data_IF_649366357561
#
_entry.id   IF_649366357561
#
_cell.length_a   1.000
_cell.length_b   1.000
_cell.length_c   1.000
_cell.angle_alpha   90.00
_cell.angle_beta   90.00
_cell.angle_gamma   90.00
#
_symmetry.space_group_name_H-M   'P 1'
#
loop_
_entity.id
_entity.type
_entity.pdbx_description
1 polymer ?
#
# COMPACT_ATOMS: atom_id res chain seq x y z
N UNK A 1 -7.23 15.86 7.06
CA UNK A 1 -6.64 14.27 7.63
C UNK A 1 -7.09 13.34 6.99
N UNK A 2 -6.61 12.50 5.75
CA UNK A 2 -7.55 11.65 5.38
C UNK A 2 -7.09 9.86 6.42
N UNK A 3 -8.00 9.32 6.94
CA UNK A 3 -7.98 8.53 7.31
C UNK A 3 -8.59 7.39 6.63
N UNK A 4 -7.33 6.19 6.47
CA UNK A 4 -7.59 5.62 5.29
C UNK A 4 -8.56 4.16 5.79
N UNK A 5 -9.12 4.35 7.24
CA UNK A 5 -10.68 3.90 7.79
C UNK A 5 -11.59 4.12 7.13
N UNK A 6 -11.91 5.29 6.70
CA UNK A 6 -12.82 6.26 6.01
C UNK A 6 -12.92 5.71 4.70
N UNK A 7 -12.13 4.90 4.22
CA UNK A 7 -12.02 5.03 2.86
C UNK A 7 -12.48 3.14 2.55
N UNK A 8 -12.90 3.31 1.18
CA UNK A 8 -13.57 2.26 1.05
C UNK A 8 -12.40 1.52 0.27
N UNK A 9 -11.75 0.76 1.36
CA UNK A 9 -10.82 -0.42 1.22
C UNK A 9 -11.06 -1.69 1.12
N UNK A 10 -10.58 -2.93 0.35
CA UNK A 10 -10.27 -4.28 1.07
C UNK A 10 -9.35 -4.79 1.46
N UNK A 11 -9.44 -5.25 2.24
CA UNK A 11 -8.39 -6.41 3.00
C UNK A 11 -7.91 -7.41 2.24
N UNK A 12 -7.11 -7.27 1.26
CA UNK A 12 -5.93 -8.78 0.84
C UNK A 12 -5.66 -10.28 1.43
N UNK A 13 -4.52 -8.96 2.49
CA UNK A 13 -4.00 -10.17 3.29
C UNK A 13 -3.97 -9.96 4.94
N UNK A 14 -4.88 -10.89 5.96
CA UNK A 14 -5.00 -9.94 7.09
C UNK A 14 -3.74 -10.18 7.89
N UNK A 15 -3.55 -9.29 8.77
CA UNK A 15 -2.20 -9.81 10.48
C UNK A 15 -0.99 -10.60 9.66
N UNK A 16 -0.48 -9.98 9.02
CA UNK A 16 0.78 -10.49 8.64
C UNK A 16 2.41 -9.70 9.05
N UNK A 17 3.22 -10.35 8.87
CA UNK A 17 4.52 -9.43 9.16
C UNK A 17 4.87 -8.57 7.68
N UNK A 18 6.02 -7.87 8.21
CA UNK A 18 6.00 -6.82 7.06
C UNK A 18 6.79 -7.57 5.81
N UNK A 19 7.86 -8.70 6.10
CA UNK A 19 7.97 -9.32 4.84
C UNK A 19 6.83 -10.19 3.84
N UNK A 20 5.69 -10.77 4.72
CA UNK A 20 5.18 -11.31 3.67
C UNK A 20 3.76 -10.17 3.43
N UNK A 21 3.82 -9.22 3.42
CA UNK A 21 3.16 -8.23 2.58
C UNK A 21 3.61 -8.01 1.36
N UNK A 22 5.20 -7.95 1.59
CA UNK A 22 5.89 -6.88 0.21
C UNK A 22 6.03 -8.24 -0.32
N UNK A 23 6.01 -9.33 0.03
CA UNK A 23 6.13 -10.89 -0.77
C UNK A 23 4.66 -11.24 -1.69
N UNK A 24 3.97 -10.84 -0.12
CA UNK A 24 2.68 -11.02 -1.15
C UNK A 24 2.26 -9.95 -2.25
N UNK A 25 2.41 -8.77 -2.39
CA UNK A 25 2.41 -7.79 -3.79
C UNK A 25 3.22 -8.36 -4.68
N UNK A 26 4.57 -9.15 -4.55
CA UNK A 26 5.54 -8.74 -5.37
C UNK A 26 5.08 -10.42 -6.32
N UNK A 27 4.67 -11.17 -5.66
CA UNK A 27 4.47 -12.21 -6.51
C UNK A 27 2.54 -12.27 -6.87
N UNK A 28 1.46 -11.41 -6.39
CA UNK A 28 0.19 -11.52 -7.19
C UNK A 28 0.41 -10.42 -8.42
N UNK A 29 1.13 -9.14 -8.21
CA UNK A 29 1.23 -8.12 -9.18
C UNK A 29 2.23 -7.81 -9.88
N UNK A 30 1.78 -6.96 -11.26
CA UNK A 30 2.70 -6.82 -11.79
C UNK A 30 3.52 -5.35 -11.88
N UNK A 31 2.28 -4.47 -11.97
CA UNK A 31 2.58 -3.14 -11.94
C UNK A 31 3.20 -2.65 -10.30
N UNK A 32 4.39 -2.79 -9.89
CA UNK A 32 5.23 -2.64 -8.80
C UNK A 32 5.75 -1.56 -8.96
N UNK A 33 5.66 -0.34 -7.67
CA UNK A 33 6.45 0.43 -7.51
C UNK A 33 7.01 0.34 -6.33
N UNK A 34 8.54 0.98 -6.02
CA UNK A 34 9.47 0.87 -4.79
C UNK A 34 9.28 2.39 -4.14
N UNK A 35 9.00 2.33 -3.02
CA UNK A 35 9.08 3.76 -2.38
C UNK A 35 9.92 3.58 -1.10
N UNK A 36 10.38 5.05 -0.49
CA UNK A 36 11.20 4.61 0.73
C UNK A 36 9.99 4.50 1.71
N UNK A 37 10.87 3.98 2.78
CA UNK A 37 9.68 4.60 4.39
C UNK A 37 9.65 5.59 4.58
N UNK A 38 8.53 6.03 4.78
CA UNK A 38 7.63 7.48 5.23
C UNK A 38 7.21 8.17 3.67
N UNK A 39 7.08 7.50 2.59
CA UNK A 39 6.40 7.88 1.48
C UNK A 39 4.68 8.26 2.12
N UNK A 40 4.68 9.62 1.45
CA UNK A 40 3.27 9.79 1.72
C UNK A 40 2.09 9.41 0.64
N UNK A 41 1.34 8.45 0.58
CA UNK A 41 -0.06 7.96 0.41
C UNK A 41 -1.26 8.43 1.01
N UNK A 42 -2.14 8.90 -0.18
CA UNK A 42 -3.50 8.99 0.54
C UNK A 42 -3.50 9.63 2.22
N UNK A 43 -2.93 10.63 2.38
CA UNK A 43 -2.25 11.55 3.35
C UNK A 43 -1.71 10.51 4.41
N UNK A 44 -1.08 9.57 4.08
CA UNK A 44 -1.14 8.76 4.83
C UNK A 44 0.69 8.51 5.13
N UNK A 45 1.59 8.47 5.93
CA UNK A 45 2.61 7.88 6.08
C UNK A 45 2.98 6.78 6.03
N UNK A 46 3.65 5.73 4.85
CA UNK A 46 4.03 4.30 4.63
C UNK A 46 4.98 3.62 5.63
N UNK A 47 4.37 3.18 6.54
CA UNK A 47 5.68 2.40 7.79
C UNK A 47 5.71 0.95 7.12
N UNK A 48 7.45 0.58 7.18
CA UNK A 48 7.98 -0.43 6.69
C UNK A 48 9.51 -0.47 6.69
N UNK A 49 9.85 -1.73 5.99
CA UNK A 49 11.01 -1.83 5.73
C UNK A 49 11.69 -1.52 4.14
N UNK A 50 12.00 -0.11 3.87
CA UNK A 50 12.87 0.00 2.60
C UNK A 50 13.50 -0.91 1.73
N UNK A 51 13.54 -1.16 0.59
CA UNK A 51 11.82 -0.15 -0.31
C UNK A 51 10.76 -0.91 -0.09
N UNK A 52 9.38 -0.35 -0.13
CA UNK A 52 8.53 -0.41 0.29
C UNK A 52 7.27 -0.62 -0.93
N UNK A 53 7.02 -2.03 -1.22
CA UNK A 53 6.36 -2.30 -2.37
C UNK A 53 4.74 -1.76 -2.64
N UNK A 54 4.66 -1.13 -3.19
CA UNK A 54 3.07 -0.65 -3.89
C UNK A 54 3.18 -1.28 -5.01
N UNK A 55 1.71 -2.08 -5.23
CA UNK A 55 0.69 -2.45 -6.56
C UNK A 55 0.36 -1.35 -7.18
N UNK A 56 0.03 -1.14 -8.18
CA UNK A 56 -1.33 -0.67 -9.09
C UNK A 56 -1.61 -1.63 -9.82
N UNK A 57 -3.43 -1.78 -9.70
CA UNK A 57 -3.60 -2.57 -10.44
C UNK A 57 -5.03 -2.66 -11.04
N UNK A 58 -5.24 -2.25 -11.97
CA UNK A 58 -6.26 -1.51 -12.80
C UNK A 58 -6.36 0.24 -12.40
N UNK A 59 -6.81 0.78 -11.14
CA UNK A 59 -6.77 2.26 -10.99
C UNK A 59 -6.95 1.81 -9.37
N UNK A 60 -6.55 0.81 -8.84
CA UNK A 60 -6.37 0.10 -7.46
C UNK A 60 -5.27 0.47 -7.01
N UNK A 61 -4.81 0.61 -5.96
CA UNK A 61 -3.36 0.88 -5.09
C UNK A 61 -3.57 -0.70 -4.33
N UNK A 62 -2.68 -1.42 -4.22
CA UNK A 62 -2.28 -1.87 -3.20
C UNK A 62 -1.27 -1.83 -2.58
N UNK A 63 -1.30 -1.33 -1.31
CA UNK A 63 -0.23 -1.19 -0.70
C UNK A 63 0.12 -1.89 1.11
N UNK A 64 1.07 -1.93 1.55
CA UNK A 64 0.81 -2.60 2.89
C UNK A 64 0.63 -1.43 3.93
N UNK A 65 -0.16 -1.81 4.74
CA UNK A 65 -0.19 -0.90 6.22
C UNK A 65 -0.15 -1.53 7.42
N UNK A 66 0.31 -0.67 8.08
CA UNK A 66 0.31 -1.01 8.96
C UNK A 66 -0.78 -0.74 10.46
N UNK A 67 -1.34 -1.48 11.07
CA UNK A 67 -1.98 -0.65 12.68
C UNK A 67 -1.29 -1.38 13.65
N UNK A 68 -1.01 -0.38 14.52
CA UNK A 68 -0.57 -0.83 15.63
C UNK A 68 -0.94 -1.59 17.05
N UNK A 69 -2.26 -1.90 16.46
CA UNK A 69 -2.92 -2.31 17.90
C UNK A 69 -3.10 -3.80 16.81
N UNK A 70 -3.15 -3.94 15.43
CA UNK A 70 -3.65 -5.48 14.81
C UNK A 70 -2.38 -6.21 13.59
N UNK A 71 -1.38 -5.24 13.60
CA UNK A 71 -0.15 -5.52 13.18
C UNK A 71 -0.55 -5.57 11.83
N UNK A 72 0.20 -6.41 10.21
CA UNK A 72 0.45 -5.48 9.11
C UNK A 72 -0.85 -6.18 7.92
N UNK A 73 -0.96 -5.34 7.33
CA UNK A 73 -2.37 -6.03 6.14
C UNK A 73 -1.57 -5.61 4.84
N UNK A 74 -2.10 -6.07 3.62
CA UNK A 74 -2.19 -5.63 2.44
C UNK A 74 -3.90 -5.05 2.49
N UNK A 75 -3.94 -3.97 1.85
CA UNK A 75 -5.11 -3.16 1.58
C UNK A 75 -5.16 -2.94 -0.28
N UNK A 76 -6.31 -3.19 -0.09
CA UNK A 76 -6.82 -2.55 -1.61
C UNK A 76 -7.33 -1.28 -1.66
N UNK A 77 -7.30 -0.45 -2.15
CA UNK A 77 -7.59 1.37 -2.07
C UNK A 77 -7.89 1.88 -3.52
N UNK A 78 -8.96 2.26 -3.55
CA UNK A 78 -9.20 3.25 -5.34
C UNK A 78 -8.80 4.41 -5.18
N UNK A 79 -7.31 4.13 -6.51
CA UNK A 79 -6.11 4.99 -6.29
C UNK A 79 -6.25 6.01 -6.85
N UNK A 80 -7.61 6.47 -7.31
CA UNK A 80 -7.78 8.13 -7.94
C UNK A 80 -6.52 8.36 -8.48
N UNK A 81 -6.30 10.18 -7.57
CA UNK A 81 -5.23 10.63 -8.32
C UNK A 81 -3.93 9.72 -7.71
N UNK A 82 -3.79 9.25 -6.69
CA UNK A 82 -2.52 8.88 -5.87
C UNK A 82 -1.68 7.73 -7.39
N UNK A 83 -2.52 7.06 -8.04
CA UNK A 83 -2.45 6.23 -9.34
C UNK A 83 -1.61 6.83 -10.20
N UNK A 84 -1.97 7.83 -10.89
CA UNK A 84 -1.18 8.87 -11.48
C UNK A 84 0.39 9.42 -10.99
N UNK A 85 0.27 9.62 -10.10
CA UNK A 85 1.25 10.41 -9.00
C UNK A 85 2.31 9.27 -9.09
N UNK A 86 2.07 8.14 -8.12
CA UNK A 86 2.56 6.63 -8.69
C UNK A 86 3.09 6.60 -10.07
N UNK A 87 2.78 6.67 -10.69
CA UNK A 87 2.80 6.24 -12.30
C UNK A 87 4.42 7.28 -12.78
N UNK A 88 3.64 8.69 -12.70
CA UNK A 88 4.45 10.10 -13.05
C UNK A 88 6.34 9.84 -11.99
N UNK A 89 5.86 8.58 -11.46
CA UNK A 89 7.46 8.75 -10.26
C UNK A 89 7.68 10.10 -9.55
N UNK A 90 6.45 10.51 -9.02
CA UNK A 90 6.29 11.82 -8.08
C UNK A 90 6.54 11.58 -6.37
#
# INVERSE_FOLDING_TARGET
MGCIDEMNYEILLPSSSFKECADYIKKNFKEIFYVPAGYMIFGNYLIGIPPIPIAVENDDIIMPYVKPCHGSFVLRIPGGEEVKRLRAGK
#
